data_IF_200278267250
#
_entry.id   IF_200278267250
#
_cell.length_a   1.000
_cell.length_b   1.000
_cell.length_c   1.000
_cell.angle_alpha   90.00
_cell.angle_beta   90.00
_cell.angle_gamma   90.00
#
_symmetry.space_group_name_H-M   'P 1'
#
loop_
_entity.id
_entity.type
_entity.pdbx_description
1 polymer ?
#
# COMPACT_ATOMS: atom_id res chain seq x y z
N UNK A 1 -35.16 17.74 37.80
CA UNK A 1 -35.45 16.88 36.79
C UNK A 1 -36.49 16.07 37.02
N UNK A 2 -37.30 15.63 36.75
CA UNK A 2 -38.69 15.06 36.56
C UNK A 2 -37.92 13.25 35.97
N UNK A 3 -39.09 12.30 36.52
CA UNK A 3 -38.52 11.18 36.69
C UNK A 3 -38.72 11.01 34.94
N UNK A 4 -39.30 11.51 34.04
CA UNK A 4 -40.03 11.41 33.05
C UNK A 4 -38.64 11.86 31.92
N UNK A 5 -37.85 13.22 32.56
CA UNK A 5 -36.38 14.01 32.03
C UNK A 5 -35.06 12.48 32.02
N UNK A 6 -35.47 11.90 33.29
CA UNK A 6 -34.48 10.98 33.53
C UNK A 6 -34.61 9.44 32.69
N UNK A 7 -35.75 9.02 32.31
CA UNK A 7 -35.52 8.38 31.66
C UNK A 7 -35.67 8.56 30.31
N UNK A 8 -35.86 9.90 29.62
CA UNK A 8 -35.57 10.50 28.52
C UNK A 8 -34.26 10.41 28.04
N UNK A 9 -33.43 11.13 29.15
CA UNK A 9 -32.11 10.87 28.69
C UNK A 9 -31.36 9.68 28.92
N UNK A 10 -31.40 8.72 30.08
CA UNK A 10 -30.88 7.27 29.91
C UNK A 10 -31.69 6.50 28.19
N UNK A 11 -32.70 6.91 27.73
CA UNK A 11 -32.90 6.59 26.35
C UNK A 11 -32.03 7.39 25.51
N UNK A 12 -31.67 8.42 25.31
CA UNK A 12 -31.13 9.06 24.64
C UNK A 12 -29.05 8.56 24.89
N UNK A 13 -28.92 8.52 25.75
CA UNK A 13 -27.68 7.75 26.21
C UNK A 13 -27.50 6.12 25.50
N UNK A 14 -28.51 5.36 25.88
CA UNK A 14 -28.53 4.36 25.30
C UNK A 14 -28.76 4.00 23.68
N UNK A 15 -29.22 5.13 23.09
CA UNK A 15 -29.28 4.91 21.49
C UNK A 15 -28.17 5.58 21.02
N UNK A 16 -27.16 6.20 21.69
CA UNK A 16 -25.96 6.67 21.32
C UNK A 16 -24.69 5.65 21.55
N UNK A 17 -25.60 4.53 22.02
CA UNK A 17 -24.37 3.35 22.27
C UNK A 17 -24.50 2.17 21.65
N UNK A 18 -25.68 2.68 20.39
CA UNK A 18 -25.81 1.30 19.36
C UNK A 18 -24.82 2.10 17.99
N UNK A 19 -23.63 1.23 18.40
CA UNK A 19 -23.19 1.35 16.74
C UNK A 19 -23.21 0.00 15.91
N UNK A 20 -23.72 0.54 14.39
CA UNK A 20 -23.89 -0.66 13.49
C UNK A 20 -22.23 -0.79 13.28
N UNK A 21 -21.16 -0.74 13.83
CA UNK A 21 -19.57 -1.18 13.17
C UNK A 21 -19.33 -0.96 15.27
N UNK A 22 -19.47 -1.77 16.00
CA UNK A 22 -18.84 -1.67 17.34
C UNK A 22 -17.31 -1.98 17.59
N UNK A 23 -16.68 -2.38 16.99
CA UNK A 23 -15.24 -2.20 16.74
C UNK A 23 -14.85 -1.34 16.15
N UNK A 24 -15.32 -0.08 15.40
CA UNK A 24 -14.62 0.80 14.83
C UNK A 24 -14.82 2.09 16.02
N UNK A 25 -16.32 2.07 16.28
CA UNK A 25 -16.68 3.61 17.36
C UNK A 25 -16.42 3.53 18.80
N UNK A 26 -16.25 2.28 19.09
CA UNK A 26 -15.95 1.51 20.56
C UNK A 26 -14.65 0.87 20.66
N UNK A 27 -14.23 1.27 19.79
CA UNK A 27 -12.45 0.29 19.32
C UNK A 27 -11.68 -0.18 21.17
N UNK A 28 -11.54 0.93 22.06
CA UNK A 28 -11.25 0.68 23.01
C UNK A 28 -11.43 -0.47 24.09
N UNK A 29 -13.05 0.20 24.09
CA UNK A 29 -13.67 -0.85 24.94
C UNK A 29 -13.96 -2.49 24.68
N UNK A 30 -13.79 -2.40 23.09
CA UNK A 30 -13.56 -4.05 22.81
C UNK A 30 -12.10 -4.66 22.77
N UNK A 31 -11.38 -4.11 22.61
CA UNK A 31 -10.16 -4.18 22.52
C UNK A 31 -9.76 -4.49 24.18
N UNK A 32 -10.39 -3.48 24.99
CA UNK A 32 -10.09 -4.30 26.56
C UNK A 32 -10.76 -5.36 27.08
N UNK A 33 -12.58 -5.59 26.65
CA UNK A 33 -12.66 -6.79 26.80
C UNK A 33 -12.53 -7.73 25.90
N UNK A 34 -11.58 -7.86 25.00
CA UNK A 34 -10.99 -8.63 24.79
C UNK A 34 -9.66 -9.62 24.93
N UNK A 35 -8.79 -8.67 25.35
CA UNK A 35 -7.76 -8.73 26.00
C UNK A 35 -7.97 -9.76 27.61
N UNK A 36 -9.07 -8.87 27.92
CA UNK A 36 -9.69 -9.80 29.57
C UNK A 36 -10.37 -11.09 29.31
N UNK A 37 -10.79 -11.49 28.50
CA UNK A 37 -11.44 -12.79 27.64
C UNK A 37 -10.15 -13.55 27.52
N UNK A 38 -9.28 -13.29 26.76
CA UNK A 38 -7.78 -13.95 26.87
C UNK A 38 -7.32 -14.34 27.44
N UNK A 39 -7.00 -13.09 28.67
CA UNK A 39 -6.40 -13.75 29.96
C UNK A 39 -7.31 -14.49 31.06
N UNK A 40 -8.92 -14.56 30.84
CA UNK A 40 -9.59 -15.62 31.51
C UNK A 40 -9.34 -17.10 30.54
N UNK A 41 -9.30 -17.04 29.11
CA UNK A 41 -9.46 -17.94 28.93
C UNK A 41 -7.90 -18.61 29.50
N UNK A 42 -6.55 -18.37 29.36
CA UNK A 42 -5.29 -18.71 29.53
C UNK A 42 -5.84 -19.29 31.29
N UNK A 43 -6.21 -18.45 31.95
CA UNK A 43 -5.99 -19.04 33.59
C UNK A 43 -7.10 -19.90 33.35
N UNK A 44 -8.43 -20.20 32.54
CA UNK A 44 -9.32 -21.46 32.68
C UNK A 44 -8.68 -22.23 32.01
N UNK A 45 -7.63 -22.61 31.46
CA UNK A 45 -6.74 -23.49 30.54
C UNK A 45 -5.36 -23.83 31.90
N UNK A 46 -5.29 -23.46 32.37
CA UNK A 46 -4.42 -23.41 33.78
C UNK A 46 -5.17 -24.20 34.77
N UNK A 47 -6.10 -23.87 34.59
CA UNK A 47 -6.89 -24.48 35.78
C UNK A 47 -7.81 -24.20 37.12
N UNK A 48 -7.44 -22.41 36.72
CA UNK A 48 -8.11 -21.79 37.83
C UNK A 48 -9.31 -21.48 37.68
N UNK A 49 -10.70 -21.61 38.44
CA UNK A 49 -11.89 -21.21 38.49
C UNK A 49 -12.42 -20.39 39.17
N UNK A 50 -12.37 -19.17 38.14
CA UNK A 50 -13.32 -17.62 38.39
C UNK A 50 -13.94 -17.42 37.56
N UNK A 51 -15.34 -17.77 38.18
CA UNK A 51 -16.82 -18.20 37.13
C UNK A 51 -17.62 -16.38 37.45
N UNK A 52 -16.72 -15.35 37.65
CA UNK A 52 -17.04 -14.03 37.64
C UNK A 52 -17.15 -13.86 35.97
N UNK A 53 -18.30 -13.99 35.72
CA UNK A 53 -17.95 -13.20 34.21
C UNK A 53 -18.12 -11.39 34.10
N UNK A 54 -16.98 -10.45 33.49
CA UNK A 54 -16.95 -9.07 33.86
C UNK A 54 -18.06 -8.44 33.39
N UNK A 55 -18.58 -7.52 34.22
CA UNK A 55 -19.66 -6.71 33.84
C UNK A 55 -19.60 -5.86 32.14
N UNK A 56 -20.36 -6.72 31.49
CA UNK A 56 -20.47 -6.23 30.20
C UNK A 56 -21.41 -5.27 30.07
N UNK A 57 -21.24 -4.06 29.63
CA UNK A 57 -22.71 -3.13 29.06
C UNK A 57 -23.67 -4.00 28.56
N UNK A 58 -24.63 -4.33 28.94
CA UNK A 58 -25.75 -4.82 27.85
C UNK A 58 -26.64 -3.63 27.69
N UNK A 59 -26.26 -2.97 26.42
CA UNK A 59 -27.13 -2.36 25.57
C UNK A 59 -28.53 -3.17 24.58
N UNK A 60 -29.77 -2.91 25.65
CA UNK A 60 -31.28 -3.65 24.94
C UNK A 60 -31.38 -2.89 23.78
N UNK A 61 -31.56 -4.08 22.29
CA UNK A 61 -31.76 -3.72 21.02
C UNK A 61 -32.96 -2.79 21.30
N UNK A 62 -32.66 -1.58 20.71
CA UNK A 62 -33.63 -0.75 20.47
C UNK A 62 -34.12 -0.25 19.28
N UNK A 63 -34.73 -1.38 18.80
CA UNK A 63 -35.64 -1.06 16.97
C UNK A 63 -35.16 0.01 16.51
N UNK A 64 -34.18 0.27 15.54
CA UNK A 64 -34.24 1.73 14.99
C UNK A 64 -36.12 2.17 14.36
N UNK A 65 -36.11 3.57 14.77
CA UNK A 65 -37.48 3.24 14.62
C UNK A 65 -37.89 3.69 12.93
N UNK A 66 -38.23 3.57 12.02
CA UNK A 66 -38.41 3.51 10.72
C UNK A 66 -37.89 4.98 10.40
N UNK A 67 -37.14 5.12 9.59
CA UNK A 67 -36.53 6.67 8.70
C UNK A 67 -37.76 7.45 9.35
N UNK A 68 -37.35 8.49 10.22
CA UNK A 68 -37.85 9.48 10.59
C UNK A 68 -37.43 10.57 9.37
N UNK A 69 -38.75 11.09 8.42
CA UNK A 69 -38.54 11.66 7.01
C UNK A 69 -37.68 12.98 8.13
N UNK A 70 -36.88 13.63 7.80
CA UNK A 70 -36.40 14.08 8.43
C UNK A 70 -36.29 15.50 8.00
N UNK A 71 -37.77 15.34 6.99
CA UNK A 71 -38.01 16.82 6.04
C UNK A 71 -39.07 17.23 6.40
N UNK A 72 -39.42 18.03 7.05
CA UNK A 72 -40.91 18.79 7.15
C UNK A 72 -41.22 19.63 6.14
N UNK A 73 -42.04 18.92 5.23
CA UNK A 73 -42.55 20.08 4.33
C UNK A 73 -43.54 21.22 4.88
N UNK A 74 -42.96 22.47 5.13
CA UNK A 74 -43.87 23.55 5.29
C UNK A 74 -44.54 24.31 4.15
N UNK A 75 -45.89 24.56 4.28
CA UNK A 75 -46.41 25.13 3.22
C UNK A 75 -46.11 26.40 3.08
N UNK A 76 -45.84 26.53 1.68
CA UNK A 76 -45.44 28.14 1.01
C UNK A 76 -43.75 28.08 1.25
N UNK A 77 -42.98 27.06 1.43
CA UNK A 77 -41.60 27.53 1.83
C UNK A 77 -41.19 27.21 0.34
N UNK A 78 -40.22 27.94 -0.09
CA UNK A 78 -39.36 27.20 -1.65
C UNK A 78 -38.39 26.38 -1.67
N UNK A 79 -37.99 25.52 -0.19
CA UNK A 79 -37.33 24.97 0.03
C UNK A 79 -37.63 24.50 1.09
N UNK A 80 -37.03 22.67 1.01
CA UNK A 80 -37.38 21.18 2.01
C UNK A 80 -36.69 21.50 3.68
N UNK A 81 -37.29 22.02 4.57
CA UNK A 81 -36.84 22.65 5.97
C UNK A 81 -36.23 20.83 6.54
N UNK A 82 -35.43 20.76 6.51
CA UNK A 82 -34.65 19.73 7.14
C UNK A 82 -34.42 19.89 8.70
N UNK A 83 -35.08 18.94 9.62
CA UNK A 83 -34.98 18.84 11.26
C UNK A 83 -33.65 18.28 11.41
N UNK A 84 -33.27 19.39 12.68
CA UNK A 84 -31.47 18.85 13.18
C UNK A 84 -32.24 17.36 13.98
N UNK A 85 -31.66 16.26 13.78
CA UNK A 85 -31.43 15.19 14.66
C UNK A 85 -30.06 15.11 15.40
N UNK A 86 -30.25 14.31 16.33
CA UNK A 86 -29.41 13.88 17.15
C UNK A 86 -28.18 13.18 16.52
N UNK A 87 -28.90 12.20 15.40
CA UNK A 87 -27.68 11.56 14.34
C UNK A 87 -27.26 12.55 13.25
N UNK A 88 -27.76 13.96 12.76
CA UNK A 88 -27.81 14.73 11.58
C UNK A 88 -27.83 15.92 12.04
N UNK A 89 -26.84 16.71 13.08
CA UNK A 89 -26.53 18.16 13.20
C UNK A 89 -26.56 19.02 12.47
N UNK A 90 -27.45 20.35 11.86
CA UNK A 90 -26.95 21.08 10.98
C UNK A 90 -25.77 21.79 10.99
N UNK A 91 -25.09 21.70 9.90
CA UNK A 91 -23.98 22.68 9.55
C UNK A 91 -24.93 24.33 9.21
N UNK A 92 -24.42 25.30 9.93
CA UNK A 92 -25.13 26.21 9.87
C UNK A 92 -24.36 27.36 9.24
N UNK A 93 -24.81 26.89 7.75
CA UNK A 93 -24.04 27.58 6.53
C UNK A 93 -22.51 27.45 5.96
N UNK A 94 -22.28 26.79 5.01
CA UNK A 94 -20.50 26.66 4.12
C UNK A 94 -21.14 27.63 2.96
N UNK A 95 -20.50 28.97 2.77
CA UNK A 95 -20.49 30.34 2.05
C UNK A 95 -19.01 29.60 1.34
N UNK A 96 -19.38 28.46 0.15
CA UNK A 96 -17.71 28.61 -0.76
C UNK A 96 -18.36 28.40 -2.18
N UNK A 97 -17.37 29.00 -2.75
CA UNK A 97 -17.97 28.99 -4.12
C UNK A 97 -17.75 27.78 -5.27
N UNK A 98 -18.82 27.55 -5.71
CA UNK A 98 -19.10 26.16 -7.05
C UNK A 98 -17.83 26.00 -7.87
N UNK A 99 -17.37 27.15 -8.19
CA UNK A 99 -16.38 27.41 -9.42
C UNK A 99 -15.37 26.68 -9.11
N UNK A 100 -14.72 26.53 -7.66
CA UNK A 100 -13.46 26.10 -7.68
C UNK A 100 -13.19 25.02 -6.81
N UNK A 101 -14.70 24.26 -6.30
CA UNK A 101 -14.94 22.63 -6.04
C UNK A 101 -14.50 22.02 -7.04
N UNK A 102 -14.95 21.89 -8.17
CA UNK A 102 -14.45 20.94 -9.31
C UNK A 102 -12.88 20.55 -9.04
N UNK A 103 -11.71 21.81 -9.32
CA UNK A 103 -10.38 21.64 -9.58
C UNK A 103 -9.89 20.90 -8.10
N UNK A 104 -10.48 21.65 -6.96
CA UNK A 104 -10.08 21.34 -5.80
C UNK A 104 -10.79 19.72 -5.65
N UNK A 105 -12.02 19.53 -5.89
CA UNK A 105 -12.91 18.16 -5.94
C UNK A 105 -11.45 16.93 -6.37
N UNK A 106 -11.13 17.13 -7.36
CA UNK A 106 -10.73 16.75 -8.41
C UNK A 106 -9.30 16.19 -7.89
N UNK A 107 -8.59 17.13 -7.20
CA UNK A 107 -7.01 17.27 -6.53
C UNK A 107 -7.25 16.44 -5.01
N UNK A 108 -8.82 16.35 -4.43
CA UNK A 108 -8.95 15.86 -2.97
C UNK A 108 -9.30 14.45 -3.54
N UNK A 109 -9.78 13.63 -4.20
CA UNK A 109 -9.78 12.87 -5.06
C UNK A 109 -8.83 12.12 -5.26
N UNK A 110 -7.63 12.99 -5.92
CA UNK A 110 -6.47 12.41 -6.35
C UNK A 110 -5.41 12.78 -4.71
N UNK A 111 -6.11 13.42 -3.60
CA UNK A 111 -5.18 13.25 -2.47
C UNK A 111 -5.33 11.84 -1.41
N UNK A 112 -4.17 11.09 -1.15
CA UNK A 112 -4.43 9.71 -0.37
C UNK A 112 -5.03 9.71 0.76
N UNK A 113 -5.49 10.63 0.79
CA UNK A 113 -6.79 10.72 1.98
C UNK A 113 -7.93 9.76 1.78
N UNK A 114 -8.78 10.20 0.39
CA UNK A 114 -9.99 9.06 0.65
C UNK A 114 -9.78 7.91 -0.08
N UNK A 115 -8.62 8.10 -0.86
CA UNK A 115 -7.83 6.26 -1.07
C UNK A 115 -7.83 5.38 -0.10
N UNK A 116 -7.40 6.13 1.50
CA UNK A 116 -6.76 5.59 2.37
C UNK A 116 -8.34 4.86 3.32
N UNK A 117 -8.97 5.17 3.42
CA UNK A 117 -10.30 5.35 3.67
C UNK A 117 -10.69 4.33 3.37
N UNK A 118 -11.26 4.18 1.62
CA UNK A 118 -11.22 2.62 0.95
C UNK A 118 -10.63 1.85 0.82
N UNK A 119 -8.86 2.09 1.19
CA UNK A 119 -8.07 0.76 1.71
C UNK A 119 -8.59 0.07 3.13
N UNK A 120 -9.06 1.04 3.93
CA UNK A 120 -9.50 0.23 4.99
C UNK A 120 -10.48 -0.53 5.06
N UNK A 121 -11.43 0.08 4.19
CA UNK A 121 -12.63 -0.67 4.33
C UNK A 121 -12.31 -2.06 3.36
N UNK A 122 -11.32 -2.17 2.52
CA UNK A 122 -10.94 -3.41 2.02
C UNK A 122 -10.09 -4.38 2.48
N UNK A 123 -9.20 -3.56 3.55
CA UNK A 123 -8.62 -4.79 4.93
C UNK A 123 -9.53 -5.08 5.84
N UNK A 124 -10.89 -4.85 6.36
CA UNK A 124 -11.79 -4.65 7.08
C UNK A 124 -12.78 -5.60 6.61
N UNK A 125 -12.94 -5.50 5.13
CA UNK A 125 -13.83 -6.93 4.44
C UNK A 125 -12.95 -8.23 4.48
N UNK A 126 -11.37 -7.87 4.47
CA UNK A 126 -10.87 -9.40 4.18
C UNK A 126 -10.49 -9.78 6.03
N UNK A 127 -10.24 -8.92 6.56
CA UNK A 127 -10.81 -9.40 7.96
C UNK A 127 -11.71 -10.27 8.81
N UNK A 128 -12.62 -9.64 8.01
CA UNK A 128 -14.16 -10.26 7.83
C UNK A 128 -14.67 -11.50 7.79
N UNK A 129 -13.99 -11.71 5.92
CA UNK A 129 -14.27 -13.07 5.91
C UNK A 129 -13.17 -14.05 6.25
N UNK A 130 -11.91 -13.71 6.99
CA UNK A 130 -11.16 -14.75 8.10
C UNK A 130 -11.85 -14.96 8.95
N UNK A 131 -13.26 -14.08 9.65
CA UNK A 131 -14.31 -15.23 10.79
C UNK A 131 -15.03 -15.87 10.44
N UNK A 132 -15.82 -15.68 8.95
CA UNK A 132 -16.71 -16.30 8.47
C UNK A 132 -16.56 -17.40 7.54
N UNK A 133 -18.17 -18.07 7.60
CA UNK A 133 -18.10 -19.22 6.97
C UNK A 133 -17.93 -19.19 5.39
N UNK A 134 -17.30 -20.25 4.85
CA UNK A 134 -16.75 -20.34 3.73
C UNK A 134 -17.93 -20.08 2.29
N UNK A 135 -19.33 -20.15 2.61
CA UNK A 135 -20.37 -20.14 1.65
C UNK A 135 -20.65 -18.57 1.28
N UNK A 136 -20.34 -17.71 2.08
CA UNK A 136 -20.20 -16.07 2.22
C UNK A 136 -19.39 -15.66 1.56
N UNK A 137 -18.00 -16.04 1.41
CA UNK A 137 -16.82 -15.64 0.72
C UNK A 137 -16.79 -15.16 -0.96
N UNK A 138 -17.26 -16.01 -1.99
CA UNK A 138 -17.31 -15.18 -2.94
C UNK A 138 -17.80 -13.49 -3.17
N UNK A 139 -19.05 -13.33 -2.25
CA UNK A 139 -19.88 -11.96 -2.58
C UNK A 139 -18.74 -10.99 -1.88
N UNK A 140 -18.04 -11.35 -0.67
CA UNK A 140 -16.99 -10.88 -0.22
C UNK A 140 -15.33 -10.52 -1.15
N UNK A 141 -15.27 -11.74 -1.68
CA UNK A 141 -14.59 -11.45 -2.90
C UNK A 141 -14.81 -10.37 -3.68
N UNK A 142 -15.65 -10.16 -4.28
CA UNK A 142 -16.37 -9.17 -5.48
C UNK A 142 -16.40 -7.87 -4.57
N UNK A 143 -17.07 -7.83 -3.83
CA UNK A 143 -16.50 -6.67 -3.02
C UNK A 143 -15.22 -5.93 -2.66
N UNK A 144 -14.34 -7.08 -2.43
CA UNK A 144 -12.97 -6.12 -2.49
C UNK A 144 -12.43 -6.09 -3.26
N UNK A 145 -12.68 -7.37 -4.49
CA UNK A 145 -12.07 -7.23 -5.68
C UNK A 145 -12.36 -5.40 -6.44
N UNK A 146 -14.06 -4.90 -6.28
CA UNK A 146 -14.30 -3.63 -6.82
C UNK A 146 -13.71 -2.54 -6.07
N UNK A 147 -13.85 -2.21 -5.18
CA UNK A 147 -13.19 -1.78 -4.14
C UNK A 147 -11.46 -1.41 -4.45
N UNK A 148 -11.07 -2.01 -4.60
CA UNK A 148 -9.37 -2.65 -4.79
C UNK A 148 -9.48 -1.77 -5.88
N UNK A 149 -10.30 -2.02 -7.17
CA UNK A 149 -10.10 -1.83 -8.31
C UNK A 149 -10.29 -0.14 -8.55
N UNK A 150 -11.40 0.46 -7.59
CA UNK A 150 -11.90 1.65 -7.47
C UNK A 150 -10.49 2.26 -7.07
N UNK A 151 -10.03 2.01 -5.91
CA UNK A 151 -9.02 2.77 -5.52
C UNK A 151 -7.38 3.00 -6.87
N UNK A 152 -7.28 1.63 -7.34
CA UNK A 152 -6.63 1.69 -8.62
C UNK A 152 -6.27 2.73 -9.59
N UNK A 153 -8.22 2.89 -9.98
CA UNK A 153 -8.17 3.74 -11.03
C UNK A 153 -8.32 5.11 -10.45
N UNK A 154 -8.49 5.19 -9.15
CA UNK A 154 -8.38 6.63 -8.61
C UNK A 154 -6.93 7.18 -8.17
N UNK A 155 -5.85 6.03 -8.47
CA UNK A 155 -4.15 6.45 -8.60
C UNK A 155 -4.01 6.75 -9.88
N UNK A 156 -4.83 6.69 -11.11
CA UNK A 156 -4.53 7.00 -12.33
C UNK A 156 -3.61 6.53 -12.96
N UNK A 157 -2.79 5.49 -12.60
CA UNK A 157 -1.32 5.52 -13.46
C UNK A 157 -1.99 5.06 -14.61
N UNK A 158 -0.82 6.44 -15.46
CA UNK A 158 -1.04 6.51 -16.29
C UNK A 158 0.09 5.20 -17.37
N UNK A 159 -0.64 4.00 -17.98
CA UNK A 159 -0.47 3.60 -18.58
C UNK A 159 1.00 4.28 -19.44
N UNK A 160 2.48 3.64 -19.39
CA UNK A 160 3.27 4.76 -19.89
C UNK A 160 3.31 4.86 -20.53
N UNK A 161 2.66 6.35 -21.46
CA UNK A 161 3.08 6.99 -23.09
C UNK A 161 4.21 7.13 -22.59
N UNK A 162 5.21 7.03 -23.85
CA UNK A 162 6.44 7.04 -23.52
C UNK A 162 7.29 8.14 -24.17
N UNK A 163 6.44 9.27 -24.09
CA UNK A 163 6.29 10.37 -24.94
C UNK A 163 5.95 11.87 -23.63
N UNK A 164 5.22 11.23 -22.39
CA UNK A 164 4.50 12.91 -21.62
C UNK A 164 5.33 13.42 -21.12
N UNK A 165 5.99 14.11 -21.52
CA UNK A 165 7.36 15.13 -21.04
C UNK A 165 7.29 16.06 -19.91
N UNK A 166 6.74 15.42 -18.47
CA UNK A 166 7.07 15.95 -17.38
C UNK A 166 6.42 14.54 -16.41
N UNK A 167 7.37 14.35 -15.88
CA UNK A 167 7.05 13.16 -14.13
C UNK A 167 6.66 14.54 -13.25
N UNK A 168 6.77 15.18 -12.96
CA UNK A 168 6.01 16.52 -11.93
C UNK A 168 4.26 16.55 -12.34
N UNK A 169 3.65 16.02 -13.53
CA UNK A 169 2.61 16.53 -13.62
C UNK A 169 1.74 15.07 -12.91
N UNK A 170 2.30 13.97 -13.07
CA UNK A 170 1.65 12.77 -13.19
C UNK A 170 1.01 12.73 -11.52
N UNK A 171 -0.19 12.60 -11.37
CA UNK A 171 -1.00 12.34 -10.28
C UNK A 171 -0.22 11.18 -9.41
N UNK A 172 -0.05 10.32 -10.03
CA UNK A 172 0.62 8.89 -9.23
C UNK A 172 1.86 9.42 -8.91
N UNK A 173 2.51 9.82 -9.25
CA UNK A 173 4.43 10.15 -8.86
C UNK A 173 3.78 11.10 -7.87
N UNK A 174 2.64 11.87 -8.48
CA UNK A 174 2.66 12.97 -6.84
C UNK A 174 2.10 12.51 -5.62
N UNK A 175 1.40 11.44 -5.38
CA UNK A 175 0.47 10.64 -4.77
C UNK A 175 2.33 9.96 -4.00
N UNK A 176 3.32 9.39 -4.76
CA UNK A 176 4.31 8.53 -4.25
C UNK A 176 5.24 9.66 -3.52
N UNK A 177 5.14 11.23 -3.67
CA UNK A 177 5.83 11.75 -3.05
C UNK A 177 5.56 12.13 -2.07
N UNK A 178 4.57 11.82 -1.15
CA UNK A 178 3.95 11.95 0.02
C UNK A 178 4.08 10.55 1.26
N UNK A 179 4.90 10.75 2.11
CA UNK A 179 4.65 9.60 3.25
C UNK A 179 3.32 8.96 3.18
N UNK A 180 2.41 9.71 2.86
CA UNK A 180 0.97 8.86 3.27
C UNK A 180 1.00 8.00 1.80
N UNK A 181 1.11 8.79 1.05
CA UNK A 181 0.81 7.97 -0.04
C UNK A 181 1.71 6.73 -0.75
N UNK A 182 3.03 6.62 -0.20
CA UNK A 182 3.86 5.65 -0.32
C UNK A 182 3.66 4.68 1.14
N UNK A 183 2.85 4.84 1.87
CA UNK A 183 2.18 3.68 2.88
C UNK A 183 0.78 2.89 2.20
N UNK A 184 0.38 3.84 1.62
CA UNK A 184 -1.26 3.97 0.91
C UNK A 184 -1.12 3.01 -0.36
N UNK A 185 0.24 3.52 -0.81
CA UNK A 185 0.81 2.08 -2.17
C UNK A 185 0.99 1.23 -1.33
N UNK A 186 2.43 0.73 -1.15
CA UNK A 186 2.63 -0.48 0.52
C UNK A 186 1.85 -1.42 0.77
N UNK A 187 0.69 -0.55 1.43
CA UNK A 187 -0.46 -1.55 1.46
C UNK A 187 -1.42 -2.07 0.86
N UNK A 188 -1.74 -1.18 -0.28
CA UNK A 188 -2.02 -1.61 -1.70
C UNK A 188 -2.12 -2.94 -2.15
N UNK A 189 -0.69 -2.94 -2.06
CA UNK A 189 0.12 -3.27 -3.35
C UNK A 189 -0.71 -5.38 -3.46
N UNK A 190 -0.47 -6.19 -1.73
CA UNK A 190 -0.42 -7.19 -1.83
C UNK A 190 -2.64 -7.25 -1.88
N UNK A 191 -3.24 -6.75 -2.15
CA UNK A 191 -4.17 -6.78 -2.51
C UNK A 191 -4.62 -6.43 -4.32
N UNK A 192 -4.13 -6.17 -4.54
CA UNK A 192 -3.93 -6.19 -6.01
C UNK A 192 -3.82 -6.76 -7.00
N UNK A 193 -4.59 -7.42 -8.58
CA UNK A 193 -4.39 -8.43 -9.40
C UNK A 193 -2.91 -8.10 -9.57
N UNK A 194 -1.56 -9.40 -10.13
CA UNK A 194 -0.74 -9.25 -11.04
C UNK A 194 -0.05 -8.40 -11.71
N UNK A 195 -1.08 -8.15 -12.54
CA UNK A 195 -1.00 -7.24 -13.96
C UNK A 195 -1.32 -5.52 -13.39
N UNK A 196 -1.99 -5.42 -12.05
CA UNK A 196 -1.64 -4.53 -11.74
C UNK A 196 -0.88 -3.97 -10.57
N UNK A 197 -0.43 -4.76 -9.80
CA UNK A 197 1.06 -4.96 -9.60
C UNK A 197 2.17 -4.51 -10.10
N UNK A 198 2.43 -5.43 -11.20
CA UNK A 198 3.47 -5.38 -12.21
C UNK A 198 3.65 -3.88 -13.07
N UNK A 199 2.27 -3.21 -13.25
CA UNK A 199 2.44 -1.77 -13.55
C UNK A 199 2.93 -0.66 -12.79
N UNK A 200 2.56 -1.05 -11.75
CA UNK A 200 3.12 0.31 -10.10
C UNK A 200 4.77 -0.36 -10.44
N UNK A 201 4.70 -1.62 -10.37
CA UNK A 201 6.39 -1.69 -10.10
C UNK A 201 7.25 -1.25 -11.45
N UNK A 202 6.85 -1.30 -12.13
CA UNK A 202 7.31 -0.96 -13.63
C UNK A 202 7.32 0.81 -13.71
N UNK A 203 6.39 1.32 -12.97
CA UNK A 203 6.28 3.19 -13.20
C UNK A 203 7.57 3.20 -11.75
N UNK A 204 7.47 2.62 -11.16
CA UNK A 204 8.30 3.01 -9.29
C UNK A 204 9.47 2.93 -10.10
N UNK A 205 9.96 1.87 -10.72
CA UNK A 205 11.19 1.59 -11.48
C UNK A 205 11.87 2.58 -12.25
N UNK A 206 11.09 2.81 -12.90
CA UNK A 206 11.23 4.20 -14.01
C UNK A 206 11.66 5.62 -13.75
N UNK A 207 10.76 5.44 -12.66
CA UNK A 207 10.83 7.16 -11.91
C UNK A 207 11.26 6.80 -10.75
N UNK A 208 12.27 5.91 -10.30
CA UNK A 208 13.19 5.85 -9.20
C UNK A 208 13.88 7.13 -8.83
N UNK A 209 14.79 7.88 -9.74
CA UNK A 209 15.73 8.53 -9.85
C UNK A 209 14.91 10.05 -9.39
N UNK A 210 13.92 10.21 -9.96
CA UNK A 210 12.77 11.19 -9.52
C UNK A 210 12.52 11.10 -7.71
N UNK A 211 11.87 10.02 -7.74
CA UNK A 211 11.28 9.74 -6.27
C UNK A 211 12.41 9.38 -5.09
N UNK A 212 13.51 9.46 -5.73
CA UNK A 212 14.76 9.53 -4.68
C UNK A 212 15.53 10.72 -4.00
N UNK A 213 15.03 11.58 -5.62
CA UNK A 213 15.21 12.82 -5.06
C UNK A 213 14.12 13.91 -4.35
N UNK A 214 13.29 12.98 -4.17
CA UNK A 214 11.84 13.89 -3.40
C UNK A 214 12.48 13.35 -2.04
N UNK A 215 12.45 12.16 -1.88
CA UNK A 215 12.09 11.52 -0.35
C UNK A 215 13.19 11.62 0.80
N UNK A 216 14.05 12.81 -0.17
CA UNK A 216 15.83 13.12 1.33
C UNK A 216 15.22 13.99 2.55
N UNK A 217 14.25 14.43 2.25
CA UNK A 217 13.69 14.76 3.71
C UNK A 217 12.67 14.11 4.26
N UNK A 218 12.45 12.72 3.93
CA UNK A 218 10.91 11.99 4.08
C UNK A 218 11.39 10.25 4.84
N UNK A 219 12.74 10.00 3.74
CA UNK A 219 12.95 8.72 4.05
C UNK A 219 12.07 7.14 4.49
N UNK A 220 11.46 7.92 3.36
CA UNK A 220 9.93 6.56 3.82
C UNK A 220 9.97 5.85 2.30
N UNK A 221 10.93 6.11 1.76
CA UNK A 221 10.77 5.06 0.23
C UNK A 221 11.09 3.41 0.93
N UNK A 222 11.65 3.63 2.10
CA UNK A 222 11.49 2.02 2.34
C UNK A 222 10.63 0.83 2.87
N UNK A 223 9.56 1.58 2.87
CA UNK A 223 8.09 1.00 3.23
C UNK A 223 7.79 0.23 2.06
N UNK A 224 7.86 0.94 0.60
CA UNK A 224 7.63 -0.15 -0.38
C UNK A 224 7.98 -1.33 -0.38
N UNK A 225 9.53 -1.23 -0.16
CA UNK A 225 10.32 -2.51 -0.05
C UNK A 225 9.50 -3.84 0.03
N UNK A 226 9.31 -3.93 1.33
CA UNK A 226 8.53 -5.54 1.56
C UNK A 226 7.47 -5.77 0.48
N UNK A 227 6.30 -5.12 0.06
CA UNK A 227 5.65 -5.73 -1.05
C UNK A 227 5.95 -6.00 -2.24
N UNK A 228 6.93 -5.00 -2.52
CA UNK A 228 7.66 -4.72 -3.72
C UNK A 228 8.76 -6.24 -4.11
N UNK A 229 9.47 -6.36 -3.13
CA UNK A 229 9.91 -7.39 -3.09
C UNK A 229 9.18 -8.96 -2.80
N UNK A 230 7.90 -8.99 -2.56
CA UNK A 230 7.46 -10.09 -2.67
C UNK A 230 6.92 -10.21 -3.97
N UNK A 231 6.82 -9.30 -4.66
CA UNK A 231 6.41 -9.14 -6.21
C UNK A 231 7.74 -9.79 -7.09
N UNK A 232 8.42 -9.41 -6.95
CA UNK A 232 9.67 -9.51 -7.58
C UNK A 232 9.90 -10.93 -7.73
N UNK A 233 9.80 -11.73 -6.21
CA UNK A 233 9.90 -13.16 -6.00
C UNK A 233 8.95 -14.11 -6.73
N UNK A 234 7.65 -13.09 -7.18
CA UNK A 234 6.64 -13.83 -7.99
C UNK A 234 7.06 -13.65 -9.66
N UNK A 235 7.42 -12.75 -10.14
CA UNK A 235 7.92 -12.52 -11.72
C UNK A 235 8.67 -13.76 -12.62
N UNK A 236 8.37 -13.78 -13.89
CA UNK A 236 9.17 -14.20 -15.06
C UNK A 236 10.34 -13.50 -15.12
N UNK A 237 11.34 -14.51 -15.92
CA UNK A 237 12.19 -14.21 -16.01
C UNK A 237 12.01 -12.79 -17.44
N UNK A 238 11.54 -12.75 -18.07
CA UNK A 238 10.97 -12.04 -19.07
C UNK A 238 11.04 -10.51 -18.39
N UNK A 239 9.92 -10.46 -17.41
CA UNK A 239 9.19 -9.32 -17.43
C UNK A 239 10.34 -8.80 -15.90
N UNK A 240 11.33 -9.97 -14.91
CA UNK A 240 12.52 -9.33 -14.38
C UNK A 240 13.27 -8.21 -15.12
N UNK A 241 13.77 -8.48 -16.29
CA UNK A 241 15.16 -8.20 -17.59
C UNK A 241 14.48 -6.81 -17.72
N UNK A 242 13.06 -6.33 -18.24
CA UNK A 242 12.16 -5.54 -18.40
C UNK A 242 12.67 -4.56 -17.37
N UNK A 243 11.74 -4.81 -16.51
CA UNK A 243 12.28 -3.74 -15.16
C UNK A 243 13.44 -3.69 -14.75
N UNK A 244 14.77 -4.20 -14.64
CA UNK A 244 15.76 -4.20 -14.46
C UNK A 244 16.45 -3.20 -15.95
N UNK A 245 16.23 -3.16 -17.03
CA UNK A 245 16.35 -2.31 -18.02
C UNK A 245 15.80 -1.09 -17.98
N UNK A 246 14.49 -0.78 -17.29
CA UNK A 246 14.36 0.15 -16.74
C UNK A 246 14.62 0.83 -15.54
N UNK A 247 15.71 0.66 -14.81
CA UNK A 247 16.32 1.06 -13.72
C UNK A 247 17.53 1.20 -14.57
N UNK A 248 18.12 0.64 -15.20
CA UNK A 248 19.79 0.95 -15.87
C UNK A 248 19.32 1.78 -17.03
N UNK A 249 18.15 2.00 -17.24
CA UNK A 249 18.20 3.30 -18.90
C UNK A 249 18.71 4.32 -18.12
N UNK A 250 19.68 4.86 -19.43
CA UNK A 250 19.82 6.30 -18.61
C UNK A 250 18.71 7.40 -19.34
N UNK A 251 18.89 8.39 -18.18
CA UNK A 251 17.82 9.02 -17.87
C UNK A 251 17.64 10.10 -19.20
N UNK A 252 16.76 10.83 -19.68
CA UNK A 252 16.76 11.58 -20.85
C UNK A 252 17.22 13.18 -20.56
N UNK A 253 18.71 13.54 -21.15
CA UNK A 253 18.96 14.87 -20.67
C UNK A 253 20.28 15.16 -19.35
N UNK A 254 20.52 13.82 -18.92
CA UNK A 254 21.99 13.49 -17.59
C UNK A 254 22.86 12.76 -18.28
N UNK A 255 24.48 12.82 -18.30
CA UNK A 255 25.46 12.05 -18.46
C UNK A 255 25.47 11.48 -17.25
N UNK A 256 24.75 11.25 -15.93
CA UNK A 256 24.66 10.52 -14.95
C UNK A 256 23.98 9.11 -15.09
N UNK A 257 24.29 7.87 -14.54
CA UNK A 257 23.62 6.53 -14.89
C UNK A 257 22.96 6.83 -13.77
N UNK A 258 21.94 6.37 -13.76
CA UNK A 258 20.74 6.02 -12.50
C UNK A 258 21.17 5.30 -11.47
N UNK A 259 22.06 4.35 -11.79
CA UNK A 259 22.61 3.13 -11.02
C UNK A 259 23.48 4.09 -9.99
N UNK A 260 24.28 4.78 -9.79
CA UNK A 260 25.05 5.72 -9.34
C UNK A 260 24.24 6.20 -8.06
N UNK A 261 22.93 7.09 -8.40
CA UNK A 261 21.82 7.61 -7.49
C UNK A 261 21.44 6.38 -6.27
N UNK A 262 20.92 5.10 -7.30
CA UNK A 262 20.62 3.97 -7.11
C UNK A 262 21.12 3.84 -5.98
N UNK A 263 22.52 3.68 -6.01
CA UNK A 263 23.73 3.20 -4.66
C UNK A 263 23.97 4.04 -3.58
N UNK A 264 23.71 5.38 -3.93
CA UNK A 264 23.66 6.36 -2.57
C UNK A 264 22.29 6.11 -1.51
N UNK A 265 21.24 5.33 -2.02
CA UNK A 265 19.79 5.58 -1.64
C UNK A 265 19.38 4.01 -1.02
N UNK A 266 19.21 4.01 0.41
CA UNK A 266 19.02 2.97 0.90
C UNK A 266 17.75 1.36 -0.12
N UNK A 267 17.05 2.83 -0.17
CA UNK A 267 15.52 1.79 -0.87
C UNK A 267 15.99 1.48 -2.34
N UNK A 268 17.06 2.37 -3.27
CA UNK A 268 17.14 2.14 -4.57
C UNK A 268 17.87 0.36 -4.32
N UNK A 269 19.22 0.58 -3.79
CA UNK A 269 19.69 -0.25 -3.85
C UNK A 269 19.59 -1.39 -3.39
N UNK A 270 18.98 -1.95 -2.15
CA UNK A 270 17.71 -2.79 -2.29
C UNK A 270 16.88 -3.44 -2.93
N UNK A 271 16.25 -2.36 -3.73
CA UNK A 271 15.40 -3.22 -4.67
C UNK A 271 16.48 -3.92 -6.09
N UNK A 272 17.33 -3.19 -6.19
CA UNK A 272 18.10 -3.63 -7.35
C UNK A 272 18.75 -4.75 -6.51
N UNK A 273 19.17 -5.10 -5.48
CA UNK A 273 19.51 -6.40 -5.32
C UNK A 273 18.60 -7.73 -5.03
N UNK A 274 17.54 -7.18 -4.64
CA UNK A 274 16.30 -8.11 -4.87
C UNK A 274 15.76 -9.04 -6.12
N UNK A 275 15.82 -7.70 -7.30
CA UNK A 275 15.80 -8.10 -8.30
C UNK A 275 17.04 -8.62 -8.87
N UNK A 276 18.10 -8.49 -8.65
CA UNK A 276 19.62 -9.53 -9.00
C UNK A 276 19.62 -10.64 -8.07
N UNK A 277 19.31 -10.50 -6.96
CA UNK A 277 18.80 -11.59 -6.43
C UNK A 277 18.10 -13.14 -7.28
N UNK A 278 17.08 -12.64 -7.57
CA UNK A 278 15.25 -13.21 -8.18
C UNK A 278 16.06 -13.87 -9.27
N UNK A 279 16.96 -12.67 -10.06
CA UNK A 279 17.19 -13.74 -11.42
C UNK A 279 18.61 -14.70 -11.08
N UNK A 280 19.27 -14.49 -10.23
CA UNK A 280 20.30 -15.39 -9.80
C UNK A 280 19.29 -17.04 -9.35
N UNK A 281 18.45 -16.63 -8.76
CA UNK A 281 17.49 -18.20 -8.43
C UNK A 281 17.01 -18.79 -9.48
N UNK A 282 16.36 -18.11 -10.30
CA UNK A 282 15.69 -18.09 -12.05
C UNK A 282 17.11 -18.95 -12.58
N UNK A 283 17.85 -18.39 -12.50
CA UNK A 283 19.19 -19.22 -13.07
C UNK A 283 19.65 -20.02 -12.71
N UNK A 284 19.50 -20.39 -11.04
CA UNK A 284 19.91 -21.47 -10.49
C UNK A 284 19.11 -22.54 -10.73
N UNK A 285 17.82 -22.22 -10.90
CA UNK A 285 16.82 -23.35 -10.90
C UNK A 285 16.65 -24.28 -12.49
N UNK A 286 17.12 -23.90 -13.55
CA UNK A 286 17.07 -24.27 -14.90
C UNK A 286 16.23 -25.52 -14.64
N UNK A 287 15.56 -25.70 -15.18
CA UNK A 287 14.30 -26.14 -16.42
C UNK A 287 15.31 -26.00 -17.36
N UNK A 288 15.35 -27.28 -18.53
CA UNK A 288 16.39 -27.34 -19.68
C UNK A 288 15.56 -25.67 -20.25
N UNK A 289 16.70 -24.71 -20.41
CA UNK A 289 16.60 -24.05 -21.60
C UNK A 289 17.02 -24.77 -22.86
N UNK A 290 16.12 -25.09 -23.33
CA UNK A 290 16.32 -25.49 -25.08
C UNK A 290 17.04 -24.34 -25.86
N UNK A 291 18.43 -25.24 -26.73
CA UNK A 291 19.27 -24.56 -27.19
C UNK A 291 19.17 -24.46 -28.80
N UNK A 292 17.53 -23.79 -28.92
CA UNK A 292 17.95 -22.98 -30.28
C UNK A 292 17.48 -21.67 -30.01
N UNK A 293 18.84 -21.46 -31.27
CA UNK A 293 18.78 -19.99 -32.01
C UNK A 293 18.47 -18.74 -32.06
N UNK A 294 17.28 -18.60 -31.19
CA UNK A 294 16.03 -17.58 -31.24
C UNK A 294 16.43 -17.25 -30.11
N UNK A 295 17.77 -17.50 -28.63
CA UNK A 295 18.35 -16.76 -27.59
C UNK A 295 19.08 -16.03 -27.19
N UNK A 296 20.13 -15.59 -28.42
CA UNK A 296 20.79 -14.67 -28.49
C UNK A 296 20.43 -12.92 -28.22
N UNK A 297 19.06 -12.71 -28.80
CA UNK A 297 18.64 -11.33 -28.23
C UNK A 297 18.09 -11.02 -27.16
N UNK A 298 17.55 -12.41 -26.27
CA UNK A 298 17.30 -12.32 -24.56
C UNK A 298 18.33 -12.64 -23.47
N UNK A 299 19.55 -12.87 -24.20
CA UNK A 299 20.33 -13.41 -23.43
C UNK A 299 21.38 -12.15 -23.11
N UNK A 300 21.74 -11.44 -24.60
CA UNK A 300 22.70 -9.65 -24.49
C UNK A 300 22.35 -8.92 -24.01
N UNK A 301 21.05 -8.73 -23.46
CA UNK A 301 20.50 -7.66 -22.72
C UNK A 301 20.87 -8.10 -20.80
N UNK A 302 20.75 -9.63 -20.90
CA UNK A 302 21.57 -10.50 -19.57
C UNK A 302 22.55 -9.84 -19.11
N UNK A 303 23.58 -10.50 -20.22
CA UNK A 303 25.05 -10.03 -19.63
C UNK A 303 25.23 -8.48 -19.92
N UNK A 304 25.06 -7.65 -20.47
CA UNK A 304 25.34 -6.43 -20.57
C UNK A 304 24.72 -5.68 -19.32
N UNK A 305 23.24 -5.88 -18.57
CA UNK A 305 23.06 -5.55 -17.62
C UNK A 305 23.43 -5.36 -16.30
N UNK A 306 24.26 -6.97 -16.40
CA UNK A 306 24.75 -7.55 -14.68
C UNK A 306 26.06 -6.66 -14.82
N UNK A 307 26.48 -7.11 -16.45
CA UNK A 307 27.90 -6.19 -16.49
C UNK A 307 27.76 -4.78 -15.87
N UNK A 308 27.10 -3.91 -16.38
CA UNK A 308 26.66 -2.47 -16.24
C UNK A 308 26.55 -2.16 -15.00
N UNK A 309 25.87 -3.15 -13.98
CA UNK A 309 26.13 -3.16 -12.61
C UNK A 309 27.13 -3.19 -11.91
N UNK A 310 27.65 -4.14 -12.27
CA UNK A 310 28.81 -4.41 -11.61
C UNK A 310 30.17 -3.52 -11.83
N UNK A 311 29.63 -2.96 -13.39
CA UNK A 311 30.98 -2.12 -13.32
C UNK A 311 30.83 -0.55 -12.55
N UNK A 312 29.75 -0.52 -13.08
CA UNK A 312 29.17 0.79 -11.68
C UNK A 312 29.18 0.56 -10.38
N UNK A 313 28.66 -0.66 -9.27
CA UNK A 313 29.25 -0.81 -8.46
C UNK A 313 31.05 -1.01 -8.12
N UNK A 314 31.41 -0.92 -8.68
CA UNK A 314 33.28 -1.17 -9.08
C UNK A 314 33.87 0.65 -9.11
N UNK A 315 33.24 1.24 -9.86
CA UNK A 315 33.24 2.61 -9.46
C UNK A 315 33.49 3.45 -8.73
N UNK A 316 32.11 2.88 -7.87
CA UNK A 316 31.74 3.81 -6.86
C UNK A 316 32.46 3.60 -5.66
N UNK A 317 33.04 5.08 -4.72
CA UNK A 317 33.90 4.81 -3.71
C UNK A 317 32.51 4.09 -2.77
N UNK A 318 33.50 3.39 -1.85
CA UNK A 318 32.69 2.62 -0.28
C UNK A 318 32.18 3.40 0.36
N UNK A 319 32.14 4.53 0.65
CA UNK A 319 31.74 5.29 1.33
C UNK A 319 30.93 6.56 0.74
N UNK A 320 30.45 6.28 -0.36
CA UNK A 320 29.15 6.66 -1.29
C UNK A 320 28.09 5.74 -1.12
N UNK A 321 28.13 3.77 -1.18
CA UNK A 321 27.37 3.30 -0.77
C UNK A 321 26.86 3.08 0.38
N UNK A 322 25.17 3.26 0.11
CA UNK A 322 24.29 3.09 1.62
C UNK A 322 24.29 1.59 1.62
N UNK A 323 24.12 1.19 2.84
CA UNK A 323 23.77 -0.43 3.63
C UNK A 323 22.27 -0.48 3.14
N UNK A 324 22.58 -1.78 2.27
CA UNK A 324 20.89 -1.93 2.22
C UNK A 324 20.35 -2.58 2.82
N UNK A 325 19.18 -2.67 2.98
CA UNK A 325 18.08 -3.40 3.89
C UNK A 325 18.22 -4.67 4.66
N UNK A 326 17.90 -5.63 2.95
CA UNK A 326 18.68 -6.54 3.06
C UNK A 326 19.68 -7.03 2.29
N UNK A 327 20.74 -7.56 2.48
CA UNK A 327 21.67 -8.03 1.29
C UNK A 327 21.73 -9.67 1.04
N UNK A 328 21.11 -9.80 0.09
CA UNK A 328 20.72 -11.49 -0.39
C UNK A 328 22.16 -12.22 -0.70
N UNK A 329 22.36 -13.73 -0.12
CA UNK A 329 23.62 -14.27 -0.01
C UNK A 329 24.00 -14.74 -1.21
N UNK A 330 23.21 -14.75 -2.45
CA UNK A 330 23.46 -15.21 -3.54
C UNK A 330 23.76 -14.17 -4.75
N UNK A 331 23.94 -13.26 -4.13
CA UNK A 331 24.39 -11.60 -5.03
C UNK A 331 25.67 -12.16 -5.67
N UNK A 332 27.41 -12.77 -4.78
CA UNK A 332 28.10 -12.95 -5.26
C UNK A 332 28.39 -14.47 -6.21
N UNK A 333 27.30 -15.07 -5.85
CA UNK A 333 27.57 -16.49 -6.86
C UNK A 333 26.79 -15.80 -8.41
N UNK A 334 25.95 -14.60 -8.33
CA UNK A 334 25.69 -14.09 -9.48
C UNK A 334 26.97 -13.70 -10.48
N UNK A 335 27.32 -12.45 -9.45
CA UNK A 335 28.93 -11.98 -9.98
C UNK A 335 29.46 -13.01 -10.36
N UNK A 336 29.90 -14.37 -9.93
CA UNK A 336 31.13 -15.43 -9.80
C UNK A 336 31.11 -15.62 -11.30
N UNK A 337 29.36 -15.72 -11.90
CA UNK A 337 28.99 -16.24 -13.83
C UNK A 337 29.76 -15.34 -14.39
N UNK A 338 29.91 -14.03 -14.24
CA UNK A 338 30.16 -13.11 -15.33
C UNK A 338 31.27 -12.10 -15.26
N UNK A 339 31.92 -12.37 -13.95
CA UNK A 339 33.05 -11.22 -13.54
C UNK A 339 34.25 -12.39 -13.59
N UNK A 340 35.78 -11.45 -13.48
CA UNK A 340 36.95 -11.78 -13.52
C UNK A 340 36.89 -11.89 -11.55
N UNK A 341 38.01 -12.82 -11.19
CA UNK A 341 38.20 -13.32 -9.37
C UNK A 341 38.78 -11.92 -9.55
N UNK A 342 39.25 -11.14 -9.83
CA UNK A 342 39.81 -9.90 -9.06
C UNK A 342 38.70 -8.92 -8.56
N UNK A 343 37.93 -8.55 -9.86
CA UNK A 343 36.36 -7.91 -9.67
C UNK A 343 35.80 -8.03 -8.67
N UNK A 344 35.39 -9.70 -8.40
CA UNK A 344 34.84 -10.23 -7.31
C UNK A 344 35.64 -10.04 -5.87
N UNK A 345 36.61 -10.57 -5.84
CA UNK A 345 36.86 -9.64 -4.47
C UNK A 345 37.18 -8.30 -4.05
N UNK A 346 36.93 -7.47 -4.90
CA UNK A 346 37.12 -5.79 -5.25
C UNK A 346 35.84 -5.93 -4.30
N UNK A 347 34.72 -6.55 -4.89
CA UNK A 347 32.49 -6.10 -4.54
C UNK A 347 32.80 -6.78 -3.65
N UNK A 348 33.42 -7.92 -3.02
CA UNK A 348 32.92 -8.72 -1.74
C UNK A 348 33.43 -7.63 -0.57
N UNK A 349 34.52 -6.94 -0.52
CA UNK A 349 34.99 -6.22 0.14
C UNK A 349 33.89 -5.02 0.59
N UNK A 350 33.38 -4.49 -0.69
CA UNK A 350 32.54 -3.63 -0.50
C UNK A 350 31.07 -3.73 -0.50
N UNK A 351 30.45 -4.89 -0.57
CA UNK A 351 29.19 -5.51 0.14
C UNK A 351 28.77 -5.72 1.61
N UNK A 352 30.78 -6.41 1.82
CA UNK A 352 30.66 -6.50 3.40
C UNK A 352 31.00 -5.30 3.86
#
# INVERSE_FOLDING_TARGET
MTRKEKDWVIKVQMMQLQSENPHLDDYYYQAYYHRLERKQAEEELLGGRNKQEPPKLVTPYIQKMEIYDSVVRIAGSLGQVAVSTCYSPRRAIDAVHHALQEEVRMRWLCSPEPMFLQLLEVEETQRKMSLLPEEQHPRFREKKSHEVGRIYQALKIRACDRLSHREAEDEFLQVLCVRKGKKLTARLLPHLAREQAEEILVTVTRHLPFLMRKDVLDESLPVLYGPLSEMVGRMTFSELIEVLQELTRPLAGSTELPLTMTFKNQFGISLLYALLSHGERLLSSDMPLEPHSAHWWVCLPRTDTVFLVARELSQVPKTALVEPLFLPSNLLSLFCRYLDKQTIHRLEAKME
#
